data_IF_054644075161
#
_entry.id   IF_054644075161
#
_cell.length_a   1.000
_cell.length_b   1.000
_cell.length_c   1.000
_cell.angle_alpha   90.00
_cell.angle_beta   90.00
_cell.angle_gamma   90.00
#
_symmetry.space_group_name_H-M   'P 1'
#
loop_
_entity.id
_entity.type
_entity.pdbx_description
1 polymer ?
#
# COMPACT_ATOMS: atom_id res chain seq x y z
N UNK A 1 -18.77 -3.27 -2.31
CA UNK A 1 -17.75 -2.41 -1.81
C UNK A 1 -18.57 -0.89 -1.65
N UNK A 2 -18.70 -0.28 -0.53
CA UNK A 2 -19.49 1.06 -0.79
C UNK A 2 -18.13 2.04 -0.51
N UNK A 3 -17.74 2.69 -1.24
CA UNK A 3 -16.17 3.55 -1.82
C UNK A 3 -16.77 4.74 -1.48
N UNK A 4 -16.96 5.16 -0.22
CA UNK A 4 -17.49 6.53 0.02
C UNK A 4 -16.26 7.41 0.54
N UNK A 5 -15.80 8.38 -0.09
CA UNK A 5 -14.70 9.42 1.00
C UNK A 5 -15.56 10.01 1.79
N UNK A 6 -15.19 9.60 2.98
CA UNK A 6 -15.38 10.26 3.97
C UNK A 6 -14.89 11.64 4.59
N UNK A 7 -15.57 12.66 3.96
CA UNK A 7 -14.71 14.13 3.92
C UNK A 7 -14.70 14.22 5.18
N UNK A 8 -13.37 14.96 5.66
CA UNK A 8 -12.72 15.70 6.94
C UNK A 8 -14.22 16.50 7.74
N UNK A 9 -15.16 16.43 7.35
CA UNK A 9 -16.08 17.30 8.53
C UNK A 9 -17.00 16.39 9.45
N UNK A 10 -15.97 16.49 10.19
CA UNK A 10 -16.65 15.68 11.45
C UNK A 10 -17.83 14.64 11.78
N UNK A 11 -17.25 13.67 12.10
CA UNK A 11 -17.72 12.58 12.84
C UNK A 11 -19.65 12.41 13.15
N UNK A 12 -20.08 13.74 13.75
CA UNK A 12 -21.10 14.01 14.53
C UNK A 12 -21.91 14.10 13.79
N UNK A 13 -22.11 14.45 12.24
CA UNK A 13 -23.30 14.30 11.02
C UNK A 13 -23.98 13.43 11.48
N UNK A 14 -25.25 13.18 12.09
CA UNK A 14 -26.40 12.35 11.90
C UNK A 14 -26.68 12.18 10.41
N UNK A 15 -26.91 12.84 9.82
CA UNK A 15 -27.36 12.58 8.37
C UNK A 15 -26.43 11.69 7.76
N UNK A 16 -24.97 11.86 7.74
CA UNK A 16 -23.95 10.85 7.78
C UNK A 16 -24.25 9.90 7.83
N UNK A 17 -24.22 9.34 9.09
CA UNK A 17 -23.97 8.33 10.04
C UNK A 17 -25.46 7.51 9.15
N UNK A 18 -26.61 8.68 9.07
CA UNK A 18 -27.84 7.64 8.68
C UNK A 18 -27.58 6.77 7.55
N UNK A 19 -27.37 7.93 6.57
CA UNK A 19 -26.67 7.48 5.15
C UNK A 19 -26.44 6.16 5.02
N UNK A 20 -25.38 6.08 5.69
CA UNK A 20 -24.19 5.13 5.49
C UNK A 20 -24.92 4.01 6.29
N UNK A 21 -25.63 3.86 7.13
CA UNK A 21 -26.80 2.81 7.35
C UNK A 21 -27.66 2.39 6.61
N UNK A 22 -28.15 3.38 6.39
CA UNK A 22 -29.43 3.41 4.72
C UNK A 22 -28.81 1.99 3.92
N UNK A 23 -27.22 2.86 3.43
CA UNK A 23 -26.61 2.33 2.17
C UNK A 23 -26.26 0.30 2.54
N UNK A 24 -25.81 0.29 3.98
CA UNK A 24 -25.12 -1.02 4.28
C UNK A 24 -26.54 -1.42 4.09
N UNK A 25 -27.70 -1.33 4.86
CA UNK A 25 -28.59 -2.41 5.21
C UNK A 25 -29.32 -2.90 3.65
N UNK A 26 -29.20 -1.66 2.86
CA UNK A 26 -29.81 -1.93 1.20
C UNK A 26 -28.48 -2.67 0.63
N UNK A 27 -27.73 -2.94 0.38
CA UNK A 27 -26.61 -3.72 0.17
C UNK A 27 -26.92 -5.26 0.88
N UNK A 28 -27.41 -5.34 2.21
CA UNK A 28 -27.46 -6.49 2.90
C UNK A 28 -29.20 -6.98 2.20
N UNK A 29 -30.10 -6.17 1.66
CA UNK A 29 -31.68 -7.07 1.35
C UNK A 29 -31.21 -7.23 -0.35
N UNK A 30 -30.04 -6.45 -1.30
CA UNK A 30 -29.38 -7.10 -2.44
C UNK A 30 -28.78 -8.50 -2.28
N UNK A 31 -27.83 -8.23 -1.38
CA UNK A 31 -26.99 -9.21 -1.57
C UNK A 31 -26.25 -10.17 0.07
N UNK A 32 -27.40 -11.50 0.30
CA UNK A 32 -26.91 -11.62 1.62
C UNK A 32 -25.57 -12.52 1.91
N UNK A 33 -24.95 -12.84 0.57
CA UNK A 33 -23.87 -13.35 0.57
C UNK A 33 -21.98 -12.51 0.71
N UNK A 34 -22.58 -11.62 0.82
CA UNK A 34 -20.79 -10.45 0.80
C UNK A 34 -21.21 -9.93 1.64
N UNK A 35 -19.56 -9.60 3.06
CA UNK A 35 -19.40 -8.32 3.87
C UNK A 35 -19.42 -7.26 2.93
N UNK A 36 -20.05 -6.36 3.78
CA UNK A 36 -19.83 -4.76 3.06
C UNK A 36 -18.54 -4.38 4.23
N UNK A 37 -18.10 -3.19 3.60
CA UNK A 37 -16.77 -2.35 4.00
C UNK A 37 -16.93 -1.29 3.50
N UNK A 38 -16.20 -0.50 4.91
CA UNK A 38 -15.73 1.36 4.25
C UNK A 38 -14.47 1.25 4.17
N UNK A 39 -13.80 2.51 3.50
CA UNK A 39 -12.59 2.94 3.05
C UNK A 39 -12.44 4.02 3.90
N UNK A 40 -12.04 3.78 4.89
CA UNK A 40 -11.95 5.12 5.99
C UNK A 40 -10.46 6.06 6.07
N UNK A 41 -10.37 7.28 6.15
CA UNK A 41 -8.89 7.69 5.89
C UNK A 41 -8.36 7.81 7.12
N UNK A 42 -7.27 7.64 7.13
CA UNK A 42 -6.19 7.46 8.47
C UNK A 42 -6.03 8.74 9.76
N UNK A 43 -6.78 9.59 8.89
CA UNK A 43 -7.19 10.66 9.81
C UNK A 43 -8.43 10.98 10.50
N UNK A 44 -9.40 10.16 10.45
CA UNK A 44 -10.38 10.01 10.85
C UNK A 44 -10.28 9.04 12.47
N UNK A 45 -11.18 9.85 13.54
CA UNK A 45 -10.66 9.20 14.96
C UNK A 45 -11.17 7.82 14.52
N UNK A 46 -10.65 6.91 15.17
CA UNK A 46 -10.79 5.39 15.15
C UNK A 46 -12.40 5.26 16.15
N UNK A 47 -12.83 6.19 17.49
CA UNK A 47 -14.09 5.94 17.77
C UNK A 47 -14.85 6.42 16.70
N UNK A 48 -14.83 6.98 15.63
CA UNK A 48 -16.23 7.07 15.05
C UNK A 48 -16.98 6.64 15.00
N UNK A 49 -18.51 6.88 14.99
CA UNK A 49 -19.15 5.58 15.08
C UNK A 49 -19.71 4.98 13.82
N UNK A 50 -19.51 5.56 12.68
CA UNK A 50 -19.55 4.48 11.13
C UNK A 50 -18.60 3.58 10.88
N UNK A 51 -17.46 3.60 11.84
CA UNK A 51 -16.51 2.32 11.88
C UNK A 51 -17.06 0.98 12.07
N UNK A 52 -18.41 0.94 12.86
CA UNK A 52 -19.19 0.21 13.50
C UNK A 52 -20.26 -0.33 12.36
N UNK A 53 -20.66 0.71 11.40
CA UNK A 53 -21.63 0.63 10.68
C UNK A 53 -21.36 -1.19 9.74
N UNK A 54 -20.52 -0.96 8.85
CA UNK A 54 -19.91 -2.26 8.18
C UNK A 54 -19.95 -3.80 8.73
N UNK A 55 -19.99 -4.43 7.94
CA UNK A 55 -19.40 -5.74 8.42
C UNK A 55 -17.86 -5.92 9.18
N UNK A 56 -17.01 -5.39 8.03
CA UNK A 56 -15.35 -5.32 8.23
C UNK A 56 -15.35 -3.66 7.79
N UNK A 57 -13.98 -3.65 8.51
CA UNK A 57 -13.43 -1.82 8.16
C UNK A 57 -12.50 -2.01 7.32
N UNK A 58 -11.67 -1.28 6.91
CA UNK A 58 -10.86 -0.84 6.10
C UNK A 58 -10.23 0.41 6.48
N UNK A 59 -8.76 0.97 5.91
CA UNK A 59 -8.34 1.71 6.08
C UNK A 59 -7.33 2.68 4.90
N UNK A 60 -7.56 3.38 4.07
CA UNK A 60 -6.96 4.24 3.28
C UNK A 60 -5.67 4.54 4.37
N UNK A 61 -4.69 4.23 4.49
CA UNK A 61 -3.06 4.26 5.50
C UNK A 61 -2.10 4.42 4.89
N UNK A 62 -1.17 5.57 4.74
CA UNK A 62 -0.01 6.50 4.09
C UNK A 62 1.16 6.81 5.08
N UNK A 63 1.37 6.21 6.14
CA UNK A 63 2.47 6.41 7.22
C UNK A 63 3.76 6.06 6.04
N UNK A 64 4.82 6.98 6.14
CA UNK A 64 5.59 6.42 5.10
C UNK A 64 5.97 6.95 3.67
N UNK A 65 4.42 7.82 3.30
CA UNK A 65 4.23 8.74 2.31
C UNK A 65 4.10 10.14 2.63
N UNK A 66 3.10 9.90 3.05
CA UNK A 66 2.00 11.71 3.28
C UNK A 66 2.57 12.59 4.09
N UNK A 67 2.98 11.46 5.39
CA UNK A 67 3.78 11.56 6.77
C UNK A 67 3.91 10.33 7.61
N UNK A 68 4.36 10.64 8.63
CA UNK A 68 5.10 9.42 9.88
C UNK A 68 6.27 8.79 9.01
N UNK A 69 6.60 7.94 9.50
CA UNK A 69 7.83 7.05 9.41
C UNK A 69 7.17 5.26 8.95
N UNK A 70 7.76 4.69 8.06
CA UNK A 70 6.36 3.39 7.18
C UNK A 70 6.79 2.44 9.05
N UNK A 71 7.43 2.48 9.66
CA UNK A 71 7.14 1.89 10.65
C UNK A 71 6.27 2.10 11.37
N UNK A 72 5.45 3.00 11.50
CA UNK A 72 4.52 3.38 12.27
C UNK A 72 2.79 2.72 11.72
N UNK A 73 3.13 1.79 10.78
CA UNK A 73 1.68 1.30 10.08
C UNK A 73 1.30 0.11 11.32
N UNK A 74 2.43 -0.64 11.25
CA UNK A 74 2.52 -1.62 12.26
C UNK A 74 1.47 -1.68 14.01
N UNK A 75 2.60 -0.63 14.36
CA UNK A 75 2.03 0.11 15.52
C UNK A 75 0.34 0.39 15.71
N UNK A 76 -0.05 1.05 14.68
CA UNK A 76 -1.30 1.52 14.29
C UNK A 76 -2.40 0.71 14.32
N UNK A 77 -1.96 -0.52 13.50
CA UNK A 77 -2.73 -1.51 13.19
C UNK A 77 -3.23 -2.58 14.27
N UNK A 78 -2.23 -2.82 15.30
CA UNK A 78 -2.06 -2.99 16.87
C UNK A 78 -2.17 -2.71 17.53
N UNK A 79 -2.59 -1.01 17.69
CA UNK A 79 -3.25 -0.58 18.49
C UNK A 79 -4.98 -0.32 18.34
N UNK A 80 -5.61 -0.43 16.71
CA UNK A 80 -7.03 -0.50 16.48
C UNK A 80 -7.65 -1.59 17.26
N UNK A 81 -6.64 -2.92 16.62
CA UNK A 81 -7.08 -4.16 17.13
C UNK A 81 -7.37 -4.47 18.28
N UNK A 82 -6.36 -4.26 19.24
CA UNK A 82 -6.66 -4.11 20.32
C UNK A 82 -7.60 -3.42 21.33
N UNK A 83 -8.16 -2.07 20.77
CA UNK A 83 -9.07 -1.00 21.16
C UNK A 83 -10.41 -1.61 20.66
N UNK A 84 -10.53 -2.69 19.42
CA UNK A 84 -11.56 -3.15 19.23
C UNK A 84 -11.21 -4.44 17.92
N UNK A 85 -10.93 -5.36 19.29
CA UNK A 85 -10.38 -6.40 18.83
C UNK A 85 -12.15 -7.44 18.01
N UNK A 86 -13.07 -7.35 18.10
CA UNK A 86 -14.16 -7.53 17.17
C UNK A 86 -14.43 -7.01 15.88
N UNK A 87 -13.42 -5.93 15.99
CA UNK A 87 -13.83 -5.53 13.97
C UNK A 87 -13.21 -5.97 13.35
N UNK A 88 -12.89 -6.46 12.26
CA UNK A 88 -11.83 -7.02 11.17
C UNK A 88 -11.54 -6.16 10.46
N UNK A 89 -10.22 -5.60 10.81
CA UNK A 89 -9.41 -4.60 10.21
C UNK A 89 -9.00 -5.46 8.88
N UNK A 90 -8.66 -3.99 7.77
CA UNK A 90 -8.05 -4.62 6.60
C UNK A 90 -7.50 -2.43 5.98
N UNK A 91 -6.40 -2.80 5.30
CA UNK A 91 -5.59 -1.85 4.14
C UNK A 91 -6.35 -1.51 3.36
N UNK A 92 -7.16 -0.62 2.98
CA UNK A 92 -8.43 -0.58 1.61
C UNK A 92 -7.40 -0.05 0.88
N UNK A 93 -5.97 1.25 1.29
CA UNK A 93 -5.25 1.92 0.51
C UNK A 93 -4.03 1.63 1.40
N UNK A 94 -2.56 1.49 0.18
CA UNK A 94 -1.87 1.90 0.76
C UNK A 94 -0.19 1.90 -0.25
N UNK A 95 0.53 3.00 -0.15
CA UNK A 95 1.50 3.09 -1.20
C UNK A 95 2.49 3.77 -1.32
N UNK A 96 3.14 4.59 -1.97
CA UNK A 96 4.04 5.60 -2.50
C UNK A 96 4.62 5.51 -3.81
N UNK A 97 4.57 6.77 -4.73
CA UNK A 97 5.04 7.05 -5.78
C UNK A 97 6.62 7.05 -5.96
N UNK A 98 6.44 6.07 -7.27
CA UNK A 98 7.99 5.92 -7.46
C UNK A 98 7.91 6.42 -9.30
N UNK A 99 8.76 7.02 -9.93
CA UNK A 99 8.84 7.69 -11.57
C UNK A 99 10.26 6.68 -11.25
N UNK A 100 10.30 5.72 -12.53
CA UNK A 100 11.04 4.62 -13.08
C UNK A 100 12.06 5.20 -13.27
N UNK A 101 12.21 6.50 -13.65
CA UNK A 101 13.74 6.94 -14.01
C UNK A 101 14.59 7.83 -12.79
N UNK A 102 13.90 7.67 -11.74
CA UNK A 102 14.51 8.39 -10.79
C UNK A 102 15.26 7.53 -10.02
N UNK A 103 16.13 7.46 -9.49
CA UNK A 103 17.16 6.66 -9.02
C UNK A 103 17.98 7.49 -7.78
N UNK A 104 18.24 6.92 -6.68
CA UNK A 104 18.63 7.24 -5.51
C UNK A 104 18.98 6.44 -4.44
N UNK A 105 19.79 6.94 -2.86
CA UNK A 105 19.51 6.13 -2.21
C UNK A 105 18.42 6.96 -1.62
N UNK A 106 17.72 5.58 -0.99
CA UNK A 106 15.69 5.76 -0.89
C UNK A 106 15.69 7.01 0.38
N UNK A 107 15.28 7.98 -0.06
CA UNK A 107 14.75 9.17 1.07
C UNK A 107 13.06 9.08 1.04
N UNK A 108 11.98 9.12 2.16
CA UNK A 108 10.90 9.43 1.82
C UNK A 108 10.34 10.27 1.07
N UNK A 109 9.67 10.72 0.46
CA UNK A 109 9.12 11.37 -0.97
C UNK A 109 10.09 12.20 -1.99
N UNK A 110 11.24 11.43 -2.48
CA UNK A 110 11.77 11.48 -3.19
C UNK A 110 11.89 10.71 -4.68
N UNK A 111 10.22 10.38 -4.81
CA UNK A 111 9.99 9.60 -5.80
C UNK A 111 10.74 8.58 -7.02
N UNK A 112 11.35 7.76 -6.27
CA UNK A 112 12.33 6.72 -6.48
C UNK A 112 11.85 5.54 -6.22
N UNK A 113 12.42 4.78 -7.30
CA UNK A 113 11.94 3.52 -7.50
C UNK A 113 12.19 2.12 -6.50
N UNK A 114 13.80 3.05 -5.59
CA UNK A 114 14.22 2.18 -4.58
C UNK A 114 13.68 2.81 -3.29
N UNK A 115 13.39 4.09 -3.20
CA UNK A 115 12.43 4.39 -1.63
C UNK A 115 10.68 3.41 -2.39
N UNK A 116 10.25 3.49 -3.04
CA UNK A 116 9.06 2.69 -3.13
C UNK A 116 9.52 1.18 -3.15
N UNK A 117 10.53 0.25 -3.42
CA UNK A 117 10.66 -1.52 -2.93
C UNK A 117 10.65 -1.26 -1.33
N UNK A 118 11.87 -0.19 -0.70
CA UNK A 118 11.57 -0.14 0.69
C UNK A 118 10.59 -0.09 1.14
N UNK A 119 9.60 0.52 0.86
CA UNK A 119 8.28 0.87 1.31
C UNK A 119 7.72 -0.58 1.40
N UNK A 120 7.51 -0.59 0.34
CA UNK A 120 6.46 -2.06 0.13
C UNK A 120 7.09 -3.20 0.85
N UNK A 121 8.45 -3.42 0.92
CA UNK A 121 9.37 -4.19 1.74
C UNK A 121 8.74 -4.25 3.22
N UNK A 122 8.53 -2.69 3.73
CA UNK A 122 8.77 -2.66 4.90
C UNK A 122 6.75 -3.00 5.47
N UNK A 123 5.98 -2.51 4.39
CA UNK A 123 4.12 -2.94 4.64
C UNK A 123 4.43 -4.60 4.44
N UNK A 124 4.39 -4.81 3.62
CA UNK A 124 4.57 -6.30 3.42
C UNK A 124 5.11 -6.92 4.78
N UNK A 125 6.28 -6.86 5.69
CA UNK A 125 6.58 -7.59 6.91
C UNK A 125 5.59 -6.98 7.93
N UNK A 126 4.77 -5.47 7.94
CA UNK A 126 3.94 -5.70 8.77
C UNK A 126 2.64 -6.27 8.69
N UNK A 127 2.21 -6.42 7.48
CA UNK A 127 1.14 -6.62 7.01
C UNK A 127 0.36 -8.28 7.07
N UNK A 128 1.59 -8.83 6.73
CA UNK A 128 1.59 -10.30 6.09
C UNK A 128 1.71 -11.23 7.65
N UNK A 129 2.60 -10.70 8.23
CA UNK A 129 2.40 -11.36 9.52
C UNK A 129 1.70 -10.70 10.73
N UNK A 130 0.46 -10.03 10.55
CA UNK A 130 -0.52 -9.87 11.21
C UNK A 130 -2.05 -10.60 10.90
N UNK A 131 -2.25 -11.59 11.14
CA UNK A 131 -3.00 -12.54 11.06
C UNK A 131 -4.77 -12.29 11.07
N UNK A 132 -4.92 -10.77 12.13
CA UNK A 132 -6.37 -10.22 12.43
C UNK A 132 -6.71 -9.09 11.24
N UNK A 133 -5.45 -9.26 10.24
CA UNK A 133 -5.53 -8.08 9.14
C UNK A 133 -6.58 -9.32 7.86
N UNK A 134 -7.87 -9.01 7.52
CA UNK A 134 -8.69 -9.61 6.68
C UNK A 134 -8.53 -9.44 5.10
N UNK A 135 -8.22 -8.03 4.79
CA UNK A 135 -7.13 -7.99 3.59
C UNK A 135 -6.53 -6.57 3.52
N UNK A 136 -5.84 -6.75 2.23
CA UNK A 136 -4.73 -5.62 1.70
C UNK A 136 -4.93 -5.33 0.30
N UNK A 137 -5.11 -3.89 0.15
CA UNK A 137 -5.22 -3.51 -1.01
C UNK A 137 -3.87 -2.71 -1.46
N UNK A 138 -3.14 -2.67 -2.53
CA UNK A 138 -1.98 -1.73 -2.85
C UNK A 138 -2.73 -0.73 -3.49
N UNK A 139 -2.26 0.79 -3.39
CA UNK A 139 -2.38 1.84 -4.23
C UNK A 139 -1.76 1.85 -5.01
N UNK A 140 -0.76 1.64 -5.87
CA UNK A 140 -1.61 0.76 -7.25
C UNK A 140 -1.10 -0.17 -8.05
N UNK A 141 -1.66 -0.95 -8.75
CA UNK A 141 -1.60 -2.14 -10.10
C UNK A 141 -0.76 -1.26 -10.22
N UNK A 142 -0.82 -0.49 -11.34
CA UNK A 142 -1.11 0.52 -12.23
C UNK A 142 -0.87 1.95 -11.89
N UNK A 143 0.03 2.89 -12.43
CA UNK A 143 0.83 4.35 -12.83
C UNK A 143 -0.66 4.62 -13.63
N UNK A 144 -1.51 5.79 -13.43
CA UNK A 144 -2.94 6.12 -13.96
C UNK A 144 -2.97 7.72 -13.57
N UNK A 145 -3.62 8.10 -14.80
CA UNK A 145 -3.90 9.73 -15.33
C UNK A 145 -4.64 9.61 -14.43
N UNK A 146 -4.63 11.10 -13.49
CA UNK A 146 -5.27 12.12 -12.81
C UNK A 146 -5.51 13.76 -12.99
N UNK A 147 -6.26 13.83 -13.52
CA UNK A 147 -6.38 15.23 -14.31
C UNK A 147 -6.13 15.87 -12.78
N UNK A 148 -6.71 16.34 -11.78
CA UNK A 148 -6.37 16.97 -11.19
C UNK A 148 -5.22 17.10 -9.98
N UNK A 149 -4.33 15.83 -10.38
CA UNK A 149 -3.37 15.88 -9.27
C UNK A 149 -2.10 16.55 -9.87
N UNK A 150 -1.30 17.27 -8.53
CA UNK A 150 -0.21 17.97 -8.13
C UNK A 150 0.20 18.04 -7.27
N UNK A 151 1.17 17.24 -6.82
CA UNK A 151 1.45 16.27 -5.66
C UNK A 151 2.91 15.99 -5.51
N UNK A 152 3.39 16.64 -6.23
CA UNK A 152 4.85 16.53 -7.00
C UNK A 152 5.32 15.16 -8.00
N UNK A 153 6.58 14.80 -8.36
CA UNK A 153 6.27 14.09 -9.57
C UNK A 153 5.63 14.47 -11.28
N UNK A 154 4.79 14.21 -11.68
CA UNK A 154 4.27 14.68 -12.82
C UNK A 154 3.09 14.68 -12.63
N UNK A 155 2.55 15.98 -13.19
CA UNK A 155 1.00 16.62 -13.04
C UNK A 155 0.15 16.00 -13.95
N UNK A 156 -1.17 15.78 -13.26
CA UNK A 156 -1.84 15.28 -14.10
C UNK A 156 -1.86 13.32 -13.71
N UNK A 157 -0.42 12.45 -13.40
CA UNK A 157 -0.77 11.37 -13.23
C UNK A 157 -0.24 10.90 -11.78
N UNK A 158 -0.45 9.94 -11.17
CA UNK A 158 -0.50 9.31 -9.94
C UNK A 158 0.81 7.39 -10.12
N UNK A 159 1.83 8.18 -9.66
CA UNK A 159 3.04 7.11 -9.98
C UNK A 159 2.98 6.03 -8.43
N UNK A 160 2.05 5.90 -7.92
CA UNK A 160 2.17 4.88 -7.36
C UNK A 160 1.84 3.10 -7.71
N UNK A 161 1.39 3.26 -8.95
CA UNK A 161 1.93 2.03 -9.64
C UNK A 161 3.25 1.13 -9.14
N UNK A 162 2.48 -0.56 -9.61
CA UNK A 162 3.60 -1.54 -9.00
C UNK A 162 4.42 -1.87 -10.62
N UNK A 163 3.30 -1.26 -11.61
CA UNK A 163 3.57 -1.26 -12.87
C UNK A 163 3.26 0.15 -13.89
N UNK A 164 4.11 0.46 -14.68
CA UNK A 164 3.90 2.02 -15.63
C UNK A 164 3.05 1.69 -15.94
N UNK A 165 2.73 3.49 -16.33
CA UNK A 165 1.23 3.86 -17.08
C UNK A 165 0.99 2.72 -18.49
N UNK A 166 2.15 2.65 -19.10
CA UNK A 166 2.71 1.88 -20.49
C UNK A 166 2.14 0.41 -20.37
N UNK A 167 2.43 -0.13 -19.27
CA UNK A 167 2.71 -1.70 -18.89
C UNK A 167 3.87 -2.21 -19.37
N UNK A 168 4.61 -1.33 -19.69
CA UNK A 168 6.02 -1.87 -20.05
C UNK A 168 7.06 -2.83 -18.93
N UNK A 169 7.09 -1.82 -18.25
CA UNK A 169 7.97 -1.83 -16.59
C UNK A 169 6.93 -2.31 -15.69
N UNK A 170 7.54 -3.58 -15.18
CA UNK A 170 7.33 -3.26 -13.71
C UNK A 170 8.32 -2.97 -12.71
N UNK A 171 8.08 -2.09 -11.83
CA UNK A 171 9.06 -1.84 -10.69
C UNK A 171 9.43 -3.00 -9.51
N UNK A 172 10.33 -2.34 -8.86
CA UNK A 172 11.18 -3.43 -7.97
C UNK A 172 10.11 -3.86 -7.05
N UNK A 173 8.89 -3.20 -6.73
CA UNK A 173 8.44 -3.52 -5.67
C UNK A 173 7.31 -4.13 -6.08
N UNK A 174 7.54 -4.59 -7.19
CA UNK A 174 5.95 -6.03 -8.23
C UNK A 174 6.53 -7.27 -7.42
N UNK A 175 8.27 -6.96 -7.58
CA UNK A 175 8.34 -8.17 -7.43
C UNK A 175 8.93 -9.13 -5.66
N UNK A 176 8.60 -7.79 -5.00
CA UNK A 176 8.50 -7.88 -3.73
C UNK A 176 7.56 -8.38 -3.32
N UNK A 177 6.19 -8.22 -3.66
CA UNK A 177 4.93 -8.72 -3.66
C UNK A 177 5.01 -10.33 -4.50
N UNK A 178 5.74 -10.40 -5.45
CA UNK A 178 5.97 -11.66 -5.95
C UNK A 178 6.63 -13.17 -5.37
N UNK A 179 7.74 -12.59 -4.79
CA UNK A 179 8.55 -13.18 -3.91
C UNK A 179 7.67 -13.61 -2.68
N UNK A 180 6.17 -12.84 -2.28
CA UNK A 180 5.55 -12.93 -1.26
C UNK A 180 4.66 -13.93 -1.33
N UNK A 181 3.98 -13.98 -2.43
CA UNK A 181 2.63 -14.43 -3.29
C UNK A 181 2.47 -15.57 -4.26
N UNK A 182 3.95 -15.44 -4.43
CA UNK A 182 3.91 -16.60 -5.87
C UNK A 182 4.50 -17.77 -5.52
N UNK A 183 3.70 -19.11 -6.18
CA UNK A 183 4.50 -20.19 -6.62
C UNK A 183 5.26 -19.99 -7.32
N UNK A 184 5.12 -19.78 -8.49
CA UNK A 184 5.66 -19.54 -9.53
C UNK A 184 7.70 -19.10 -9.45
N UNK A 185 8.61 -20.07 -9.63
CA UNK A 185 10.00 -19.94 -9.30
C UNK A 185 10.59 -18.82 -9.72
N UNK A 186 10.61 -17.98 -9.35
CA UNK A 186 11.86 -16.86 -9.75
C UNK A 186 13.35 -16.47 -9.19
N UNK A 187 13.53 -15.37 -9.90
CA UNK A 187 14.92 -14.37 -9.30
C UNK A 187 15.18 -13.09 -10.02
N UNK A 188 14.83 -12.03 -9.28
CA UNK A 188 14.83 -10.62 -9.84
C UNK A 188 15.80 -9.65 -8.78
N UNK A 189 16.74 -9.21 -10.07
CA UNK A 189 17.82 -8.27 -8.99
C UNK A 189 16.98 -6.96 -8.68
N UNK A 190 17.37 -6.29 -8.05
CA UNK A 190 16.57 -5.16 -8.19
C UNK A 190 17.57 -3.81 -8.48
N UNK A 191 17.36 -2.91 -8.80
CA UNK A 191 17.69 -1.54 -8.97
C UNK A 191 18.96 -1.22 -10.36
N UNK A 192 17.91 -1.83 -11.44
CA UNK A 192 18.51 -2.32 -12.93
C UNK A 192 18.48 -0.85 -13.47
N UNK A 193 17.48 0.12 -13.15
CA UNK A 193 17.97 1.55 -13.83
C UNK A 193 18.40 2.34 -12.77
N UNK A 194 19.33 2.07 -11.74
CA UNK A 194 20.00 2.99 -10.83
C UNK A 194 21.87 2.30 -11.62
N UNK A 195 21.79 3.16 -12.73
CA UNK A 195 22.84 2.58 -13.48
C UNK A 195 24.31 3.52 -12.75
N UNK A 196 24.00 4.85 -12.45
CA UNK A 196 25.22 5.81 -12.27
C UNK A 196 25.12 5.88 -10.56
N UNK A 197 25.89 5.07 -10.24
CA UNK A 197 26.19 5.11 -8.87
C UNK A 197 27.46 5.79 -8.44
N UNK A 198 27.82 6.93 -7.41
CA UNK A 198 28.45 7.48 -6.74
C UNK A 198 29.41 6.90 -5.60
N UNK A 199 29.17 5.93 -5.18
CA UNK A 199 29.35 5.87 -4.10
C UNK A 199 30.47 3.74 -4.58
N UNK A 200 31.64 4.03 -3.36
CA UNK A 200 32.28 3.11 -3.30
C UNK A 200 31.68 1.55 -3.19
N UNK A 201 30.41 1.91 -2.54
CA UNK A 201 29.79 0.05 -2.15
C UNK A 201 28.73 0.84 -2.18
N UNK A 202 28.04 -0.40 -3.10
CA UNK A 202 26.41 -0.58 -3.41
C UNK A 202 25.87 -1.81 -2.44
N UNK A 203 24.74 -1.40 -2.12
CA UNK A 203 23.27 -2.44 -1.54
C UNK A 203 23.35 -2.97 -3.03
N UNK A 204 23.05 -4.32 -2.90
CA UNK A 204 22.73 -5.05 -3.86
C UNK A 204 21.41 -6.12 -3.37
N UNK A 205 19.92 -5.58 -3.81
CA UNK A 205 18.69 -6.37 -2.99
C UNK A 205 17.89 -7.19 -4.75
N UNK A 206 17.90 -8.68 -4.25
CA UNK A 206 17.09 -9.65 -4.72
C UNK A 206 16.03 -10.03 -4.66
N UNK A 207 15.27 -10.22 -5.08
CA UNK A 207 14.00 -10.74 -4.51
C UNK A 207 13.62 -12.41 -4.55
N UNK A 208 13.38 -12.79 -4.42
CA UNK A 208 12.87 -14.78 -5.12
C UNK A 208 12.26 -15.42 -3.65
N UNK A 209 11.24 -16.32 -4.35
CA UNK A 209 10.64 -17.46 -3.47
C UNK A 209 11.52 -18.13 -3.21
N UNK A 210 12.39 -18.67 -3.98
CA UNK A 210 13.72 -19.74 -3.92
C UNK A 210 14.35 -19.68 -2.49
N UNK A 211 15.08 -20.84 -2.08
CA UNK A 211 15.25 -20.62 -0.84
C UNK A 211 16.96 -20.49 -0.44
N UNK A 212 17.43 -20.34 -1.63
CA UNK A 212 18.68 -19.97 -2.00
C UNK A 212 18.95 -19.45 -3.58
N UNK A 213 19.63 -17.73 -3.44
CA UNK A 213 20.58 -17.06 -4.47
C UNK A 213 21.31 -17.19 -4.61
N UNK A 214 21.88 -16.98 -5.77
CA UNK A 214 23.48 -17.01 -5.79
C UNK A 214 23.96 -15.76 -6.74
N UNK A 215 24.96 -15.23 -6.18
CA UNK A 215 25.01 -13.58 -6.88
C UNK A 215 26.46 -13.93 -7.37
N UNK A 216 26.69 -13.70 -8.76
CA UNK A 216 27.30 -13.37 -9.43
C UNK A 216 28.37 -12.00 -9.89
N UNK A 217 29.42 -11.28 -9.93
CA UNK A 217 29.99 -9.99 -10.47
C UNK A 217 30.93 -10.60 -11.55
N UNK A 218 30.94 -10.09 -12.65
CA UNK A 218 31.91 -10.38 -13.33
C UNK A 218 32.27 -11.82 -13.63
N UNK A 219 31.22 -12.71 -13.85
CA UNK A 219 31.58 -14.03 -13.85
C UNK A 219 32.12 -14.94 -12.36
N UNK A 220 32.11 -14.22 -11.34
CA UNK A 220 33.03 -14.47 -10.34
C UNK A 220 31.88 -14.37 -9.18
N UNK A 221 31.83 -16.20 -8.36
CA UNK A 221 30.56 -15.47 -7.47
C UNK A 221 31.37 -14.86 -6.53
N UNK A 222 30.47 -14.00 -5.94
CA UNK A 222 30.42 -12.42 -4.72
C UNK A 222 30.48 -13.36 -3.32
#
# INVERSE_FOLDING_TARGET
CIRDRITMAGSSDEDLLENHRILNDMVHEMDHTRLTTIAVVSMCDIHDPYIQIPDVISYNHYFGWYGGDVSMNGPWMDNFHKEFPNIPLGMSEYGCEALNWHTSDPKQGDYTEEYQAYYHEEMIKQLFTRKYIWATHVWNMFDFGADARNEGGENGQNHKGLVTFDRKYKKDSFYAYKAWLSDEPFVHLCGKRYVDRVEDTTKVTVYSNLPEVELFVNAKMA
#
